data_IF_175890609414
#
_entry.id   IF_175890609414
#
_cell.length_a   1.000
_cell.length_b   1.000
_cell.length_c   1.000
_cell.angle_alpha   90.00
_cell.angle_beta   90.00
_cell.angle_gamma   90.00
#
_symmetry.space_group_name_H-M   'P 1'
#
loop_
_entity.id
_entity.type
_entity.pdbx_description
1 polymer ?
#
# COMPACT_ATOMS: atom_id res chain seq x y z
N UNK A 1 4.96 -14.42 53.44
CA UNK A 1 6.05 -15.24 52.84
C UNK A 1 6.63 -15.25 51.37
N UNK A 2 7.53 -14.39 51.29
CA UNK A 2 9.12 -14.85 51.44
C UNK A 2 9.31 -15.71 49.77
N UNK A 3 10.30 -15.35 49.21
CA UNK A 3 11.02 -15.83 48.33
C UNK A 3 10.91 -16.32 46.80
N UNK A 4 11.40 -16.02 45.62
CA UNK A 4 12.54 -15.39 45.24
C UNK A 4 12.92 -15.32 44.06
N UNK A 5 13.38 -14.72 43.16
CA UNK A 5 13.99 -13.78 42.32
C UNK A 5 14.72 -15.33 41.94
N UNK A 6 14.79 -15.30 40.30
CA UNK A 6 16.47 -15.81 39.48
C UNK A 6 16.31 -15.46 38.28
N UNK A 7 17.12 -13.89 38.04
CA UNK A 7 18.09 -13.72 36.58
C UNK A 7 18.46 -14.91 36.26
N UNK A 8 18.39 -14.93 34.57
CA UNK A 8 19.57 -15.60 34.13
C UNK A 8 19.75 -14.47 32.69
N UNK A 9 20.45 -13.54 32.69
CA UNK A 9 20.91 -13.25 31.71
C UNK A 9 22.01 -14.09 30.91
N UNK A 10 22.32 -14.00 29.27
CA UNK A 10 23.92 -14.46 28.54
C UNK A 10 22.93 -14.55 27.09
N UNK A 11 24.02 -14.37 26.26
CA UNK A 11 25.19 -13.44 26.02
C UNK A 11 25.21 -13.57 24.37
N UNK A 12 25.37 -12.09 24.04
CA UNK A 12 25.55 -11.58 22.23
C UNK A 12 27.12 -12.64 22.20
N UNK A 13 27.18 -13.01 20.80
CA UNK A 13 28.49 -13.09 19.81
C UNK A 13 28.75 -12.07 18.98
N UNK A 14 30.11 -11.28 19.44
CA UNK A 14 30.18 -10.12 18.30
C UNK A 14 31.31 -11.34 17.70
N UNK A 15 31.36 -11.68 16.63
CA UNK A 15 32.41 -12.26 15.47
C UNK A 15 33.47 -11.07 14.98
N UNK A 16 34.18 -10.81 15.42
CA UNK A 16 34.95 -9.79 15.03
C UNK A 16 36.00 -10.23 13.90
N UNK A 17 36.46 -10.22 12.95
CA UNK A 17 37.43 -10.59 12.00
C UNK A 17 38.51 -9.76 11.90
N UNK A 18 39.68 -9.82 12.15
CA UNK A 18 40.95 -9.10 12.73
C UNK A 18 41.29 -9.81 11.01
N UNK A 19 41.54 -9.01 10.13
CA UNK A 19 42.47 -9.48 9.14
C UNK A 19 43.90 -8.75 9.54
N UNK A 20 45.20 -9.87 9.44
CA UNK A 20 46.43 -9.10 9.86
C UNK A 20 47.40 -9.07 8.92
N UNK A 21 47.71 -8.19 8.24
CA UNK A 21 48.49 -7.93 7.15
C UNK A 21 49.83 -7.83 7.70
N UNK A 22 50.73 -8.79 7.50
CA UNK A 22 52.26 -8.60 7.45
C UNK A 22 52.95 -7.41 6.51
N UNK A 23 53.37 -6.34 7.05
CA UNK A 23 54.15 -5.45 6.53
C UNK A 23 56.03 -5.65 6.62
N UNK A 24 55.98 -6.41 5.90
CA UNK A 24 57.93 -6.76 5.48
C UNK A 24 58.67 -5.13 5.48
N UNK A 25 59.40 -5.11 6.84
CA UNK A 25 59.91 -3.68 6.49
C UNK A 25 61.43 -3.87 6.01
N UNK A 26 61.67 -3.15 4.87
CA UNK A 26 62.92 -2.98 4.27
C UNK A 26 63.07 -1.57 4.55
N UNK A 27 64.22 -1.37 5.29
CA UNK A 27 64.82 -0.38 5.43
C UNK A 27 65.20 0.69 4.66
N UNK A 28 65.45 1.97 4.76
CA UNK A 28 65.71 3.29 3.36
C UNK A 28 67.38 2.68 3.11
N UNK A 29 68.27 3.13 2.12
CA UNK A 29 69.51 3.29 2.05
C UNK A 29 69.19 4.85 1.84
N UNK A 30 70.72 5.05 2.66
CA UNK A 30 70.99 6.67 2.71
C UNK A 30 71.52 7.08 1.86
N UNK A 31 70.84 7.96 1.50
CA UNK A 31 71.57 8.74 -0.10
C UNK A 31 72.68 9.67 0.65
N UNK A 32 74.09 9.97 0.26
CA UNK A 32 74.85 11.02 0.68
C UNK A 32 74.44 12.44 0.12
N UNK A 33 74.87 13.49 1.02
CA UNK A 33 74.61 14.13 0.26
C UNK A 33 76.05 14.80 -0.52
N UNK A 34 76.30 16.15 -1.23
CA UNK A 34 74.75 17.15 -1.54
C UNK A 34 74.46 17.33 -3.34
N UNK A 35 74.07 16.19 -4.01
CA UNK A 35 73.19 16.40 -5.51
C UNK A 35 71.76 16.45 -5.26
N UNK A 36 71.07 16.48 -4.11
CA UNK A 36 69.47 16.98 -4.40
C UNK A 36 69.13 18.41 -4.11
N UNK A 37 69.56 19.44 -4.57
CA UNK A 37 68.73 20.54 -4.95
C UNK A 37 68.07 20.61 -5.94
N UNK A 38 66.58 20.28 -5.78
CA UNK A 38 65.18 20.05 -6.66
C UNK A 38 65.08 21.34 -6.08
N UNK A 39 64.95 22.92 -7.05
CA UNK A 39 64.64 23.86 -7.04
C UNK A 39 62.87 23.54 -7.38
N UNK A 40 62.62 24.17 -5.68
CA UNK A 40 60.93 24.08 -5.37
C UNK A 40 60.74 25.31 -6.62
N UNK A 41 59.81 24.62 -7.38
CA UNK A 41 59.28 25.65 -8.39
C UNK A 41 57.64 26.43 -7.74
N UNK A 42 58.43 27.45 -7.09
CA UNK A 42 57.46 28.56 -6.42
C UNK A 42 55.85 28.88 -7.86
N UNK A 43 55.04 27.99 -8.48
CA UNK A 43 54.44 27.83 -9.15
C UNK A 43 52.74 27.27 -8.81
N UNK A 44 53.40 26.33 -7.85
CA UNK A 44 51.40 25.64 -8.08
C UNK A 44 51.44 26.37 -7.03
N UNK A 45 50.55 27.55 -7.27
CA UNK A 45 49.81 28.49 -6.16
C UNK A 45 48.48 27.09 -6.29
N UNK A 46 47.99 26.80 -5.13
CA UNK A 46 46.75 26.39 -5.09
C UNK A 46 45.71 26.79 -6.13
N UNK A 47 44.72 26.33 -6.72
CA UNK A 47 43.63 26.97 -7.52
C UNK A 47 42.78 27.03 -6.25
N UNK A 48 42.42 27.46 -5.72
CA UNK A 48 41.31 28.33 -4.92
C UNK A 48 40.53 28.38 -5.98
N UNK A 49 39.48 27.19 -5.60
CA UNK A 49 38.21 27.45 -6.35
C UNK A 49 37.28 28.34 -6.27
N UNK A 50 36.87 29.33 -7.14
CA UNK A 50 36.62 30.00 -7.03
C UNK A 50 35.33 29.63 -6.64
N UNK A 51 34.15 29.92 -5.72
CA UNK A 51 32.80 29.59 -5.44
C UNK A 51 32.06 30.02 -6.91
N UNK A 52 31.22 29.10 -7.04
CA UNK A 52 30.60 29.21 -8.26
C UNK A 52 29.77 30.65 -8.23
N UNK A 53 29.05 31.40 -9.31
CA UNK A 53 28.23 32.46 -8.62
C UNK A 53 27.15 32.20 -8.13
N UNK A 54 26.53 33.33 -7.68
CA UNK A 54 25.20 32.88 -6.79
C UNK A 54 24.27 32.83 -7.87
N UNK A 55 23.08 31.97 -8.09
CA UNK A 55 22.22 31.62 -8.91
C UNK A 55 20.86 31.77 -8.37
N UNK A 56 19.96 32.71 -8.73
CA UNK A 56 18.14 32.89 -8.44
C UNK A 56 18.04 31.24 -8.43
N UNK A 57 17.22 31.10 -7.39
CA UNK A 57 16.49 30.16 -7.15
C UNK A 57 14.94 29.79 -8.10
N UNK A 58 14.54 28.60 -8.79
CA UNK A 58 13.89 28.35 -10.05
C UNK A 58 12.84 27.67 -9.54
N UNK A 59 11.38 27.88 -8.83
CA UNK A 59 10.49 27.52 -8.43
C UNK A 59 9.65 26.58 -9.34
N UNK A 60 9.06 25.79 -9.52
CA UNK A 60 8.38 25.10 -10.54
C UNK A 60 7.72 23.74 -9.66
N UNK A 61 6.18 23.60 -10.43
CA UNK A 61 5.48 23.07 -10.10
C UNK A 61 4.58 22.05 -11.11
N UNK A 62 4.26 20.56 -10.79
CA UNK A 62 3.54 19.74 -11.14
C UNK A 62 2.47 19.35 -10.15
N UNK A 63 1.19 19.54 -11.15
CA UNK A 63 0.77 19.48 -11.94
C UNK A 63 1.48 21.06 -12.49
N UNK A 64 1.41 21.57 -13.92
CA UNK A 64 1.48 22.57 -14.53
C UNK A 64 0.52 24.03 -14.14
N UNK A 65 1.18 25.05 -14.14
CA UNK A 65 0.11 25.96 -14.17
C UNK A 65 -1.37 26.32 -14.38
N UNK A 66 -2.74 26.40 -14.08
CA UNK A 66 -3.83 26.19 -14.93
C UNK A 66 -4.22 24.75 -15.57
N UNK A 67 -3.30 23.73 -15.15
CA UNK A 67 -3.75 22.25 -15.43
C UNK A 67 -5.20 22.30 -14.86
N UNK A 68 -5.84 21.35 -16.09
CA UNK A 68 -7.44 20.83 -15.61
C UNK A 68 -7.49 19.52 -15.41
N UNK A 69 -8.25 18.98 -15.27
CA UNK A 69 -8.35 17.14 -15.17
C UNK A 69 -7.66 16.59 -14.49
N UNK A 70 -6.65 17.01 -13.63
CA UNK A 70 -5.94 16.50 -13.02
C UNK A 70 -6.19 15.03 -12.60
N UNK A 71 -5.89 14.10 -12.57
CA UNK A 71 -6.02 13.12 -11.74
C UNK A 71 -5.69 12.96 -10.17
N UNK A 72 -6.88 12.83 -8.82
CA UNK A 72 -6.18 13.11 -8.10
C UNK A 72 -5.21 12.16 -7.00
N UNK A 73 -4.93 11.18 -7.76
CA UNK A 73 -3.79 10.49 -7.40
C UNK A 73 -2.82 10.76 -7.78
N UNK A 74 -2.50 11.85 -9.39
CA UNK A 74 -1.02 12.16 -9.88
C UNK A 74 -0.48 12.82 -8.44
N UNK A 75 1.04 12.41 -8.88
CA UNK A 75 2.23 12.96 -8.12
C UNK A 75 2.01 14.70 -8.20
N UNK A 76 1.13 15.48 -7.23
CA UNK A 76 1.79 16.93 -6.98
C UNK A 76 3.38 17.05 -6.06
N UNK A 77 4.21 18.20 -7.11
CA UNK A 77 5.20 18.54 -6.55
C UNK A 77 5.33 19.95 -6.42
N UNK A 78 6.19 20.45 -5.75
CA UNK A 78 6.73 21.73 -5.59
C UNK A 78 8.44 21.85 -5.40
N UNK A 79 9.11 22.40 -6.62
CA UNK A 79 10.39 21.78 -6.63
C UNK A 79 11.13 23.30 -7.16
N UNK A 80 12.21 23.39 -5.98
CA UNK A 80 13.07 24.60 -6.05
C UNK A 80 14.47 24.10 -6.57
N UNK A 81 15.14 24.26 -7.57
CA UNK A 81 16.36 24.19 -8.61
C UNK A 81 17.02 25.18 -7.97
N UNK A 82 18.62 25.32 -7.91
CA UNK A 82 19.61 26.13 -7.21
C UNK A 82 19.26 26.83 -6.13
N UNK A 83 18.37 26.41 -5.22
CA UNK A 83 18.30 27.08 -4.14
C UNK A 83 17.04 26.05 -3.03
N UNK A 84 16.63 26.90 -2.14
CA UNK A 84 15.66 26.00 -0.74
C UNK A 84 14.34 26.34 -0.90
N UNK A 85 13.78 25.56 -0.83
CA UNK A 85 11.86 26.23 -0.99
C UNK A 85 11.97 26.19 0.92
N UNK A 86 11.43 27.60 1.69
CA UNK A 86 11.41 28.10 2.55
C UNK A 86 9.89 27.94 3.38
N UNK A 87 8.65 27.93 2.66
CA UNK A 87 7.44 27.57 2.69
C UNK A 87 6.39 27.11 1.54
N UNK A 88 5.90 25.94 1.75
CA UNK A 88 5.10 25.72 0.96
C UNK A 88 3.42 25.75 1.36
N UNK A 89 2.81 26.47 0.97
CA UNK A 89 1.10 26.19 1.24
C UNK A 89 0.01 25.68 -0.04
N UNK A 90 -0.60 24.73 0.30
CA UNK A 90 -1.85 24.22 -0.54
C UNK A 90 -3.06 24.28 -0.25
N UNK A 91 -4.46 24.90 -0.56
CA UNK A 91 -5.46 24.98 -0.22
C UNK A 91 -6.17 24.59 -1.08
N UNK A 92 -7.29 24.26 -1.01
CA UNK A 92 -8.26 23.83 -2.23
C UNK A 92 -9.65 25.20 -2.12
N UNK A 93 -10.59 24.78 -2.80
CA UNK A 93 -11.86 26.16 -2.94
C UNK A 93 -12.06 26.57 -2.34
N UNK A 94 -12.57 25.61 -1.01
CA UNK A 94 -12.91 26.16 0.46
C UNK A 94 -12.18 26.61 1.44
N UNK A 95 -11.01 26.97 1.33
CA UNK A 95 -9.93 27.15 2.02
C UNK A 95 -9.32 26.14 2.55
N UNK A 96 -9.63 25.09 2.61
CA UNK A 96 -9.13 24.18 3.93
C UNK A 96 -7.39 23.44 3.20
N UNK A 97 -6.50 23.45 4.25
CA UNK A 97 -5.29 23.50 3.59
C UNK A 97 -4.98 21.40 3.62
N UNK A 98 -3.90 22.00 2.66
CA UNK A 98 -3.67 20.12 2.24
C UNK A 98 -2.65 20.23 2.79
N UNK A 99 -2.73 19.12 3.92
CA UNK A 99 -1.01 18.61 4.59
C UNK A 99 -0.12 18.37 3.18
N UNK A 100 1.49 18.52 3.54
CA UNK A 100 2.43 18.31 2.79
C UNK A 100 3.65 18.15 3.43
N UNK A 101 4.76 17.44 2.99
CA UNK A 101 6.11 16.78 3.46
C UNK A 101 7.17 17.65 2.55
N UNK A 102 8.06 18.00 3.06
CA UNK A 102 9.44 18.77 2.12
C UNK A 102 10.57 17.66 2.55
N UNK A 103 11.25 17.54 1.35
CA UNK A 103 12.26 16.51 1.48
C UNK A 103 13.26 17.46 2.21
N UNK A 104 14.62 16.11 2.99
CA UNK A 104 15.41 16.66 4.01
C UNK A 104 16.25 17.67 3.54
N UNK A 105 16.47 17.88 1.91
CA UNK A 105 17.49 18.87 1.45
C UNK A 105 16.57 20.34 1.32
N UNK A 106 15.52 20.45 1.27
CA UNK A 106 14.78 21.55 1.16
C UNK A 106 14.12 21.89 0.35
N UNK A 107 14.12 21.04 -1.17
CA UNK A 107 14.06 21.26 -2.58
C UNK A 107 13.25 20.77 -3.28
N UNK A 108 12.55 19.43 -2.63
CA UNK A 108 10.71 19.28 -3.14
C UNK A 108 9.75 19.31 -1.85
N UNK A 109 8.42 19.61 -2.45
CA UNK A 109 7.64 19.68 -1.54
C UNK A 109 6.10 18.29 -2.31
N UNK A 110 5.62 17.65 -1.33
CA UNK A 110 4.03 16.99 -2.39
C UNK A 110 3.65 16.73 -0.93
N UNK A 111 2.21 16.88 -1.42
CA UNK A 111 1.12 16.33 -0.43
C UNK A 111 0.93 15.34 0.33
N UNK A 112 0.96 14.60 1.33
CA UNK A 112 0.37 13.45 2.14
C UNK A 112 -0.45 12.96 2.08
N UNK A 113 -1.58 13.44 1.28
CA UNK A 113 -2.77 13.19 1.73
C UNK A 113 -3.36 12.66 -0.08
N UNK A 114 -4.62 12.46 -0.79
CA UNK A 114 -4.89 12.11 -1.79
C UNK A 114 -5.58 13.81 -2.30
N UNK A 115 -5.85 14.23 -3.03
CA UNK A 115 -6.35 15.31 -3.71
C UNK A 115 -8.21 15.01 -3.68
N UNK A 116 -9.13 15.73 -3.50
CA UNK A 116 -10.83 15.42 -3.87
C UNK A 116 -10.55 15.75 -5.29
N UNK A 117 -12.18 14.96 -5.68
CA UNK A 117 -12.89 15.20 -6.76
C UNK A 117 -13.13 16.54 -7.01
N UNK A 118 -13.22 16.74 -8.22
CA UNK A 118 -13.87 18.02 -8.86
C UNK A 118 -12.83 19.56 -8.31
N UNK A 119 -12.35 19.45 -7.62
CA UNK A 119 -11.56 20.44 -6.55
C UNK A 119 -10.48 21.67 -7.53
N UNK A 120 -10.30 22.60 -7.23
CA UNK A 120 -9.59 23.88 -7.30
C UNK A 120 -8.72 23.80 -6.18
N UNK A 121 -6.93 23.70 -6.81
CA UNK A 121 -6.35 24.05 -5.56
C UNK A 121 -5.37 24.81 -5.86
N UNK A 122 -4.80 26.00 -4.77
CA UNK A 122 -3.88 27.07 -4.96
C UNK A 122 -2.94 27.15 -4.31
N UNK A 123 -1.50 26.68 -4.52
CA UNK A 123 -0.48 26.48 -4.32
C UNK A 123 0.63 27.86 -4.53
N UNK A 124 1.09 27.74 -2.83
CA UNK A 124 1.86 28.89 -2.91
C UNK A 124 2.99 28.56 -2.36
N UNK A 125 4.42 29.53 -3.21
CA UNK A 125 5.59 28.63 -2.96
C UNK A 125 6.22 29.61 -2.55
N UNK A 126 7.56 29.89 -1.63
CA UNK A 126 8.84 30.57 -1.50
C UNK A 126 9.46 29.65 -0.81
N UNK A 127 10.67 30.58 -2.39
CA UNK A 127 12.40 29.50 -2.35
C UNK A 127 13.31 30.68 -2.29
N UNK A 128 14.52 30.10 -1.70
CA UNK A 128 15.46 31.25 -1.49
C UNK A 128 16.53 30.31 -2.56
N UNK A 129 17.20 31.39 -3.17
CA UNK A 129 18.17 31.38 -4.20
C UNK A 129 19.76 31.17 -3.34
N UNK A 130 20.88 31.00 -3.86
CA UNK A 130 22.08 30.93 -3.55
C UNK A 130 22.62 32.13 -3.50
N UNK A 131 21.57 32.73 -4.34
CA UNK A 131 22.26 34.70 -4.52
C UNK A 131 21.27 35.35 -3.60
N UNK A 132 20.98 34.10 -2.25
CA UNK A 132 20.48 35.13 -0.75
C UNK A 132 19.16 35.68 -1.37
N UNK A 133 18.11 35.32 -2.41
CA UNK A 133 17.04 36.27 -2.45
C UNK A 133 15.93 35.32 -2.64
N UNK A 134 14.66 35.57 -1.68
CA UNK A 134 13.72 34.99 -2.14
C UNK A 134 12.69 35.04 -3.06
N UNK A 135 12.03 34.11 -3.84
CA UNK A 135 11.03 33.74 -4.99
C UNK A 135 9.97 33.20 -4.72
N UNK A 136 8.95 34.21 -5.20
CA UNK A 136 7.66 33.18 -4.64
C UNK A 136 6.83 33.08 -6.13
N UNK A 137 6.11 31.57 -5.97
CA UNK A 137 5.25 30.81 -7.12
C UNK A 137 3.83 30.59 -6.54
N UNK A 138 2.89 31.12 -7.37
CA UNK A 138 1.73 30.81 -6.71
C UNK A 138 0.88 30.15 -8.30
N UNK A 139 0.07 29.21 -8.15
CA UNK A 139 -0.55 28.77 -9.05
C UNK A 139 -1.52 27.72 -8.65
N UNK A 140 -2.65 27.65 -9.91
CA UNK A 140 -3.67 26.88 -9.58
C UNK A 140 -3.62 25.62 -10.55
N UNK A 141 -4.72 24.69 -10.14
CA UNK A 141 -5.34 23.66 -10.74
C UNK A 141 -6.39 22.70 -10.29
N UNK A 142 -6.71 22.37 -11.30
CA UNK A 142 -8.37 21.63 -11.19
C UNK A 142 -7.83 20.14 -11.33
N UNK A 143 -8.44 19.43 -10.10
CA UNK A 143 -9.00 17.90 -10.20
C UNK A 143 -9.86 17.50 -11.45
N UNK A 144 -10.03 16.21 -11.48
CA UNK A 144 -10.81 15.38 -12.50
C UNK A 144 -12.41 15.85 -11.76
N UNK A 145 -13.29 15.85 -12.39
CA UNK A 145 -14.79 15.88 -11.73
C UNK A 145 -15.50 14.06 -12.74
N UNK A 146 -15.67 13.13 -11.82
CA UNK A 146 -16.42 12.07 -12.41
C UNK A 146 -17.67 12.22 -12.64
N UNK A 147 -18.00 11.40 -13.81
CA UNK A 147 -18.53 11.72 -14.71
C UNK A 147 -20.17 10.70 -13.59
N UNK A 148 -19.68 9.45 -13.28
CA UNK A 148 -20.45 8.61 -11.63
C UNK A 148 -19.43 8.21 -10.92
N UNK A 149 -19.63 7.65 -10.07
CA UNK A 149 -18.17 7.32 -8.65
C UNK A 149 -19.15 5.87 -8.69
N UNK A 150 -18.53 4.97 -7.47
CA UNK A 150 -18.84 3.56 -7.34
C UNK A 150 -18.01 3.29 -5.79
N UNK A 151 -18.84 3.04 -5.41
CA UNK A 151 -18.44 2.71 -3.70
C UNK A 151 -18.52 1.20 -3.82
N UNK A 152 -17.55 0.32 -2.65
CA UNK A 152 -17.38 -0.97 -2.76
C UNK A 152 -17.79 -1.04 -1.09
N UNK A 153 -18.46 -2.21 -0.97
CA UNK A 153 -18.96 -2.84 0.29
C UNK A 153 -18.14 -4.27 0.55
N UNK A 154 -17.95 -4.58 1.08
CA UNK A 154 -16.73 -6.26 1.56
C UNK A 154 -17.93 -6.74 2.83
N UNK A 155 -18.07 -7.75 1.96
CA UNK A 155 -19.39 -8.89 3.00
C UNK A 155 -18.88 -10.33 2.70
N UNK A 156 -19.42 -11.06 3.33
CA UNK A 156 -19.85 -12.47 3.38
C UNK A 156 -20.70 -12.81 2.13
N UNK A 157 -21.27 -14.31 1.71
CA UNK A 157 -22.05 -14.36 0.56
C UNK A 157 -23.43 -14.42 1.46
N UNK A 158 -23.27 -14.25 2.02
CA UNK A 158 -24.49 -13.80 3.39
C UNK A 158 -24.91 -12.51 2.88
N UNK A 159 -24.56 -11.74 2.80
CA UNK A 159 -24.94 -10.20 2.39
C UNK A 159 -24.26 -9.83 3.79
N UNK A 160 -23.84 -10.01 5.06
CA UNK A 160 -23.46 -9.43 5.84
C UNK A 160 -21.83 -8.91 6.05
N UNK A 161 -21.75 -7.44 6.36
CA UNK A 161 -20.87 -6.89 6.03
C UNK A 161 -19.86 -7.32 6.81
N UNK A 162 -18.66 -7.53 6.64
CA UNK A 162 -16.94 -8.14 7.10
C UNK A 162 -16.67 -7.13 8.05
N UNK A 163 -16.47 -7.09 9.73
CA UNK A 163 -16.39 -6.48 10.40
C UNK A 163 -15.21 -6.40 11.01
N UNK A 164 -14.48 -5.25 11.12
CA UNK A 164 -13.37 -5.22 11.90
C UNK A 164 -13.06 -5.86 13.07
N UNK A 165 -11.63 -6.95 13.00
CA UNK A 165 -11.80 -7.62 14.12
C UNK A 165 -12.62 -8.66 14.32
N UNK A 166 -13.29 -8.82 13.66
CA UNK A 166 -14.27 -10.20 13.35
C UNK A 166 -13.33 -11.31 13.51
N UNK A 167 -14.60 -12.32 13.96
CA UNK A 167 -13.85 -13.81 13.32
C UNK A 167 -14.93 -14.49 12.65
N UNK A 168 -14.21 -15.32 11.47
CA UNK A 168 -15.51 -15.94 10.54
C UNK A 168 -14.99 -17.77 10.53
N UNK A 169 -15.85 -18.07 9.84
CA UNK A 169 -15.57 -19.61 9.89
C UNK A 169 -14.09 -19.86 8.19
N UNK A 170 -13.61 -21.08 8.62
CA UNK A 170 -12.65 -21.67 7.59
C UNK A 170 -12.72 -21.80 5.95
N UNK A 171 -14.32 -21.83 5.77
CA UNK A 171 -14.68 -21.42 4.54
C UNK A 171 -14.96 -20.23 3.80
N UNK A 172 -14.72 -19.37 4.71
CA UNK A 172 -15.58 -17.39 4.22
C UNK A 172 -14.93 -17.42 2.84
N UNK A 173 -15.89 -16.92 2.11
CA UNK A 173 -15.63 -16.40 0.64
C UNK A 173 -15.68 -14.77 0.81
N UNK A 174 -14.84 -13.98 0.90
CA UNK A 174 -14.61 -12.70 0.79
C UNK A 174 -15.29 -12.22 -0.58
N UNK A 175 -16.31 -11.34 -0.17
CA UNK A 175 -17.26 -10.52 -1.67
C UNK A 175 -16.80 -9.01 -0.98
N UNK A 176 -16.53 -8.66 -3.29
CA UNK A 176 -16.73 -6.89 -2.90
C UNK A 176 -17.72 -6.56 -3.66
N UNK A 177 -19.04 -5.94 -2.98
CA UNK A 177 -19.97 -5.50 -3.85
C UNK A 177 -20.05 -4.24 -4.46
N UNK A 178 -19.84 -3.77 -5.55
CA UNK A 178 -19.59 -2.60 -6.22
C UNK A 178 -21.59 -1.83 -6.23
N UNK A 179 -21.96 -0.89 -6.06
CA UNK A 179 -22.95 0.12 -6.49
C UNK A 179 -24.15 0.06 -7.38
N UNK A 180 -22.19 0.05 -8.42
CA UNK A 180 -22.39 0.13 -10.05
C UNK A 180 -22.15 -0.86 -10.67
N UNK A 181 -22.65 -1.10 -11.93
CA UNK A 181 -22.13 -2.38 -12.82
C UNK A 181 -20.65 -1.79 -13.21
N UNK A 182 -20.05 -2.81 -13.35
CA UNK A 182 -18.56 -2.57 -13.16
C UNK A 182 -17.89 -2.78 -14.72
N UNK A 183 -17.83 -1.60 -15.73
CA UNK A 183 -17.53 -2.42 -17.35
C UNK A 183 -16.08 -2.62 -17.42
N UNK A 184 -15.02 -1.89 -16.43
CA UNK A 184 -13.54 -2.28 -16.63
C UNK A 184 -13.38 -3.57 -15.15
N UNK A 185 -13.71 -4.67 -15.35
CA UNK A 185 -13.74 -5.78 -14.37
C UNK A 185 -12.45 -5.20 -13.79
N UNK A 186 -11.23 -5.79 -14.59
CA UNK A 186 -9.93 -5.83 -14.64
C UNK A 186 -9.02 -5.04 -13.69
N UNK A 187 -9.41 -3.70 -14.48
CA UNK A 187 -8.91 -2.37 -13.39
C UNK A 187 -9.70 -2.49 -12.34
N UNK A 188 -10.98 -2.37 -11.58
CA UNK A 188 -11.36 -2.78 -10.31
C UNK A 188 -10.60 -3.87 -9.73
N UNK A 189 -10.55 -5.09 -10.40
CA UNK A 189 -9.86 -6.28 -9.76
C UNK A 189 -8.18 -5.95 -8.97
N UNK A 190 -7.82 -5.28 -9.79
CA UNK A 190 -5.96 -4.92 -9.63
C UNK A 190 -5.93 -4.22 -8.40
N UNK A 191 -7.21 -3.29 -8.01
CA UNK A 191 -7.55 -2.39 -6.84
C UNK A 191 -8.10 -3.64 -5.13
N UNK A 192 -8.57 -4.33 -5.95
CA UNK A 192 -8.74 -5.22 -4.65
C UNK A 192 -7.42 -6.13 -3.82
N UNK A 193 -7.71 -6.09 -3.00
CA UNK A 193 -6.61 -6.94 -2.32
C UNK A 193 -6.70 -7.75 -1.05
N UNK A 194 -6.45 -9.02 -1.35
CA UNK A 194 -6.74 -9.31 0.30
C UNK A 194 -5.56 -10.47 0.63
N UNK A 195 -4.70 -9.89 1.60
CA UNK A 195 -3.18 -10.40 2.38
C UNK A 195 -3.83 -11.40 3.46
N UNK A 196 -3.10 -12.43 4.02
CA UNK A 196 -2.97 -13.58 4.81
C UNK A 196 -2.06 -14.19 5.60
N UNK A 197 -2.05 -14.52 7.04
CA UNK A 197 -0.98 -14.73 7.37
C UNK A 197 -1.36 -16.04 8.40
N UNK A 198 -1.30 -16.76 8.20
CA UNK A 198 -0.21 -17.36 7.03
C UNK A 198 -1.04 -17.29 5.91
N UNK A 199 -0.19 -17.36 5.05
CA UNK A 199 -0.49 -16.90 3.49
C UNK A 199 -0.99 -18.06 2.97
N UNK A 200 -2.56 -17.76 2.49
CA UNK A 200 -3.20 -18.21 1.72
C UNK A 200 -3.31 -18.51 0.07
N UNK A 201 -3.05 -18.68 -0.75
CA UNK A 201 -3.42 -18.88 -2.31
C UNK A 201 -4.91 -18.61 -2.39
N UNK A 202 -5.54 -17.16 -3.06
CA UNK A 202 -6.53 -17.20 -3.71
C UNK A 202 -7.16 -16.64 -4.85
N UNK A 203 -8.19 -16.50 -5.61
CA UNK A 203 -8.46 -16.06 -6.49
C UNK A 203 -9.79 -15.28 -5.90
N UNK A 204 -9.64 -13.66 -7.21
CA UNK A 204 -10.95 -13.07 -7.85
C UNK A 204 -12.17 -13.54 -8.77
N UNK A 205 -12.96 -14.05 -8.92
CA UNK A 205 -14.30 -14.33 -9.94
C UNK A 205 -15.31 -13.38 -10.16
N UNK A 206 -15.58 -13.14 -10.69
CA UNK A 206 -16.32 -12.03 -11.03
C UNK A 206 -17.97 -12.77 -11.40
N UNK A 207 -19.48 -13.03 -10.23
CA UNK A 207 -20.56 -13.69 -10.53
C UNK A 207 -21.37 -12.33 -11.08
N UNK A 208 -20.72 -11.82 -11.18
CA UNK A 208 -21.85 -11.14 -12.36
C UNK A 208 -20.95 -9.10 -12.28
N UNK A 209 -22.30 -8.41 -12.75
CA UNK A 209 -20.78 -6.94 -13.40
C UNK A 209 -20.77 -6.08 -12.04
N UNK A 210 -21.11 -6.46 -11.03
CA UNK A 210 -21.19 -5.26 -9.99
C UNK A 210 -20.83 -6.39 -8.76
N UNK A 211 -20.59 -7.78 -8.60
CA UNK A 211 -19.69 -8.57 -7.26
C UNK A 211 -18.83 -9.28 -8.13
N UNK A 212 -17.57 -9.26 -7.12
CA UNK A 212 -16.34 -10.19 -7.25
C UNK A 212 -16.43 -10.90 -5.94
N UNK A 213 -16.53 -12.44 -5.79
CA UNK A 213 -15.80 -13.16 -4.79
C UNK A 213 -14.16 -13.57 -4.84
N UNK A 214 -14.13 -13.20 -3.84
CA UNK A 214 -12.37 -14.01 -3.40
C UNK A 214 -12.73 -15.21 -2.58
N UNK A 215 -11.86 -16.61 -3.41
CA UNK A 215 -11.98 -17.48 -2.63
C UNK A 215 -10.67 -18.21 -2.10
N UNK A 216 -10.12 -18.81 -1.39
CA UNK A 216 -9.22 -18.94 -1.00
C UNK A 216 -9.04 -20.73 -1.64
N UNK A 217 -7.69 -21.18 -2.31
CA UNK A 217 -7.96 -21.96 -2.87
C UNK A 217 -8.09 -23.21 -2.04
N UNK A 218 -7.93 -23.09 -0.74
CA UNK A 218 -7.96 -24.44 0.13
C UNK A 218 -8.92 -23.56 1.45
N UNK A 219 -9.31 -24.41 2.40
CA UNK A 219 -9.76 -23.90 3.37
C UNK A 219 -9.12 -23.19 4.25
N UNK A 220 -8.94 -21.77 4.95
CA UNK A 220 -8.32 -21.62 5.76
C UNK A 220 -7.69 -22.32 7.35
N UNK A 221 -6.38 -21.90 7.53
CA UNK A 221 -6.19 -22.41 8.97
C UNK A 221 -7.25 -21.66 10.00
N UNK A 222 -7.66 -22.62 11.06
CA UNK A 222 -8.16 -21.56 12.74
C UNK A 222 -6.73 -21.02 12.94
N UNK A 223 -7.27 -19.61 13.49
CA UNK A 223 -6.58 -18.31 13.78
C UNK A 223 -5.97 -17.34 12.97
N UNK A 224 -6.07 -18.27 11.41
CA UNK A 224 -5.67 -17.23 10.24
C UNK A 224 -6.36 -15.51 10.10
N UNK A 225 -5.36 -14.38 10.32
CA UNK A 225 -5.36 -13.42 9.77
C UNK A 225 -5.83 -13.08 8.10
N UNK A 226 -6.91 -12.50 8.00
CA UNK A 226 -6.71 -11.87 6.92
C UNK A 226 -7.42 -10.52 6.72
N UNK A 227 -6.39 -9.68 5.71
CA UNK A 227 -6.61 -8.58 5.70
C UNK A 227 -7.29 -7.87 4.10
N UNK A 228 -8.10 -7.73 3.47
CA UNK A 228 -8.82 -6.71 2.24
C UNK A 228 -8.76 -5.91 2.47
N UNK A 229 -8.28 -5.15 1.22
CA UNK A 229 -8.22 -3.43 0.99
C UNK A 229 -8.88 -3.70 -0.49
N UNK A 230 -9.73 -2.66 -0.64
CA UNK A 230 -10.22 -2.08 -2.23
C UNK A 230 -9.89 -0.65 -2.19
N UNK A 231 -8.63 -0.41 -2.69
CA UNK A 231 -7.87 0.50 -3.03
C UNK A 231 -8.85 1.62 -4.46
N UNK A 232 -9.56 1.65 -4.26
CA UNK A 232 -10.57 2.16 -5.63
C UNK A 232 -10.60 3.93 -5.65
N UNK A 233 -10.46 4.20 -4.76
CA UNK A 233 -10.17 5.96 -5.16
C UNK A 233 -9.64 6.38 -6.08
N UNK A 234 -9.84 7.64 -7.28
CA UNK A 234 -9.42 7.26 -8.07
C UNK A 234 -8.76 6.91 -9.57
N UNK A 235 -9.60 5.48 -9.17
CA UNK A 235 -9.14 4.33 -10.37
C UNK A 235 -10.63 4.26 -11.40
N UNK A 236 -10.00 4.66 -12.40
CA UNK A 236 -11.02 4.63 -13.73
C UNK A 236 -11.40 2.61 -13.97
N UNK A 237 -12.64 2.67 -13.48
CA UNK A 237 -13.48 1.59 -13.77
C UNK A 237 -14.49 1.42 -14.46
N UNK A 238 -14.43 2.40 -15.67
CA UNK A 238 -15.31 2.63 -16.74
C UNK A 238 -15.18 3.95 -17.31
N UNK A 239 -15.85 3.67 -18.65
CA UNK A 239 -16.01 5.65 -19.16
C UNK A 239 -16.37 6.39 -18.13
N UNK A 240 -15.60 7.50 -17.66
CA UNK A 240 -16.45 8.55 -16.63
C UNK A 240 -16.82 7.73 -15.36
N UNK A 241 -16.33 6.85 -15.25
CA UNK A 241 -17.08 5.68 -13.59
C UNK A 241 -15.52 5.71 -13.09
N UNK A 242 -15.68 6.11 -11.78
CA UNK A 242 -14.18 5.81 -11.27
C UNK A 242 -14.97 5.70 -9.66
N UNK A 243 -13.89 4.96 -8.77
CA UNK A 243 -13.59 4.82 -6.78
C UNK A 243 -14.08 5.84 -6.73
N UNK A 244 -15.12 5.34 -5.43
CA UNK A 244 -15.58 6.58 -4.70
C UNK A 244 -14.53 7.14 -3.40
N UNK A 245 -14.31 6.06 -3.12
CA UNK A 245 -13.27 6.09 -1.74
C UNK A 245 -13.03 4.24 -1.72
N UNK A 246 -11.24 4.41 -0.56
CA UNK A 246 -11.22 3.18 -0.14
C UNK A 246 -11.96 3.08 0.94
N UNK A 247 -11.78 1.55 0.60
CA UNK A 247 -12.38 0.44 1.80
C UNK A 247 -11.27 -0.61 2.31
N UNK A 248 -11.55 -1.10 3.55
CA UNK A 248 -10.94 -2.18 3.88
C UNK A 248 -11.49 -3.10 5.38
N UNK A 249 -11.11 -4.29 5.30
CA UNK A 249 -11.12 -4.50 6.81
C UNK A 249 -10.25 -5.87 7.40
N UNK A 250 -9.64 -6.14 8.33
CA UNK A 250 -9.47 -7.11 9.25
C UNK A 250 -9.60 -8.00 10.12
N UNK A 251 -10.15 -9.13 9.59
CA UNK A 251 -10.81 -10.45 10.08
C UNK A 251 -10.26 -11.33 10.82
N UNK A 252 -10.55 -12.41 11.93
CA UNK A 252 -9.51 -13.55 11.67
C UNK A 252 -10.29 -14.70 11.77
N UNK A 253 -9.91 -15.89 11.65
CA UNK A 253 -10.50 -16.88 10.95
C UNK A 253 -10.76 -18.11 12.67
N UNK A 254 -11.91 -18.49 13.12
CA UNK A 254 -12.24 -19.03 14.22
C UNK A 254 -11.71 -20.44 14.54
N UNK A 255 -12.47 -21.53 15.18
CA UNK A 255 -12.16 -22.76 15.02
C UNK A 255 -12.80 -23.35 13.33
N UNK A 256 -12.31 -24.47 13.80
CA UNK A 256 -12.53 -25.78 12.02
C UNK A 256 -14.11 -25.99 12.51
N UNK A 257 -15.45 -25.87 11.68
CA UNK A 257 -16.64 -26.82 12.24
C UNK A 257 -17.09 -26.69 10.90
N UNK A 258 -16.86 -28.17 10.46
CA UNK A 258 -17.39 -28.86 9.68
C UNK A 258 -18.35 -29.51 9.40
N UNK A 259 -19.55 -30.36 8.85
CA UNK A 259 -20.75 -30.99 8.63
C UNK A 259 -20.42 -31.73 6.92
N UNK A 260 -20.50 -32.69 7.39
CA UNK A 260 -20.47 -33.50 6.49
C UNK A 260 -21.96 -34.76 6.80
N UNK A 261 -22.54 -34.42 5.50
CA UNK A 261 -24.16 -34.97 5.08
C UNK A 261 -23.47 -36.21 4.49
N UNK A 262 -23.93 -37.38 4.70
CA UNK A 262 -23.78 -38.70 3.64
C UNK A 262 -24.91 -39.46 3.29
N UNK A 263 -24.94 -39.40 2.25
CA UNK A 263 -26.60 -40.04 1.54
C UNK A 263 -26.47 -41.47 1.91
N UNK A 264 -25.62 -42.63 1.55
CA UNK A 264 -25.13 -43.86 1.88
C UNK A 264 -25.90 -44.19 3.28
N UNK A 265 -25.10 -43.37 4.27
CA UNK A 265 -25.64 -43.40 5.50
C UNK A 265 -26.63 -43.21 6.33
N UNK A 266 -26.98 -42.16 5.77
CA UNK A 266 -28.19 -41.14 5.92
C UNK A 266 -27.93 -40.78 7.69
N UNK A 267 -26.32 -40.19 7.62
CA UNK A 267 -26.09 -39.41 8.50
C UNK A 267 -25.61 -37.79 8.55
N UNK A 268 -25.42 -36.98 9.66
CA UNK A 268 -24.40 -35.95 9.56
C UNK A 268 -23.71 -36.11 10.18
N UNK A 269 -22.12 -35.95 10.12
CA UNK A 269 -21.35 -36.04 11.18
C UNK A 269 -20.63 -34.66 11.24
N UNK A 270 -20.80 -34.05 12.66
CA UNK A 270 -20.29 -32.68 13.17
C UNK A 270 -18.41 -32.97 13.44
N UNK A 271 -17.87 -31.95 13.10
CA UNK A 271 -16.46 -31.96 13.57
C UNK A 271 -15.78 -30.43 14.09
N UNK A 272 -15.25 -30.53 15.12
CA UNK A 272 -14.74 -29.45 15.75
C UNK A 272 -13.10 -29.48 15.70
N UNK A 273 -12.32 -28.85 14.98
CA UNK A 273 -10.71 -29.14 14.80
C UNK A 273 -10.41 -30.13 14.26
N UNK A 274 -11.44 -30.97 13.54
CA UNK A 274 -10.50 -32.48 13.18
C UNK A 274 -11.69 -33.37 13.88
N UNK A 275 -12.28 -33.47 15.25
CA UNK A 275 -12.44 -34.04 16.23
C UNK A 275 -13.96 -34.15 15.74
N UNK A 276 -14.74 -35.64 15.62
CA UNK A 276 -16.03 -35.93 15.41
C UNK A 276 -16.54 -35.81 17.03
N UNK A 277 -17.24 -34.35 16.93
CA UNK A 277 -18.32 -33.85 18.06
C UNK A 277 -19.64 -34.69 17.71
N UNK A 278 -20.48 -34.92 17.24
CA UNK A 278 -21.72 -35.56 17.04
C UNK A 278 -21.75 -36.25 15.33
N UNK A 279 -22.52 -37.40 15.72
CA UNK A 279 -23.16 -37.81 14.59
C UNK A 279 -24.52 -37.87 14.99
N UNK A 280 -25.57 -38.08 13.91
CA UNK A 280 -27.23 -37.65 13.55
C UNK A 280 -27.69 -38.10 12.79
N UNK A 281 -28.52 -39.02 12.77
CA UNK A 281 -29.82 -39.05 11.53
C UNK A 281 -30.26 -37.98 10.73
N UNK A 282 -30.48 -38.40 9.52
CA UNK A 282 -31.07 -37.22 9.09
C UNK A 282 -31.77 -37.85 7.27
N UNK A 283 -32.82 -36.59 7.30
CA UNK A 283 -33.92 -37.52 5.96
C UNK A 283 -32.95 -36.39 4.83
N UNK A 284 -31.84 -37.08 3.94
CA UNK A 284 -31.40 -37.12 2.70
C UNK A 284 -32.42 -36.42 1.55
N UNK A 285 -33.89 -36.28 1.38
CA UNK A 285 -34.76 -36.74 0.77
C UNK A 285 -34.86 -38.20 -0.28
N UNK A 286 -36.21 -38.12 -0.61
CA UNK A 286 -36.36 -40.00 -1.36
C UNK A 286 -35.91 -39.72 -2.72
N UNK A 287 -35.34 -38.48 -3.53
CA UNK A 287 -34.46 -38.41 -5.06
C UNK A 287 -36.08 -38.52 -5.43
N UNK A 288 -35.68 -38.03 -7.06
CA UNK A 288 -36.74 -38.25 -7.95
C UNK A 288 -37.21 -37.66 -8.95
N UNK A 289 -38.23 -37.31 -9.56
CA UNK A 289 -38.08 -36.43 -10.77
C UNK A 289 -39.95 -36.31 -10.43
N UNK A 290 -39.91 -34.73 -11.03
CA UNK A 290 -41.51 -34.75 -11.02
C UNK A 290 -41.73 -33.52 -12.44
N UNK A 291 -42.54 -33.65 -13.53
CA UNK A 291 -42.76 -33.13 -13.78
C UNK A 291 -44.21 -31.90 -14.27
N UNK A 292 -43.51 -30.35 -13.96
CA UNK A 292 -44.80 -29.79 -13.53
C UNK A 292 -44.62 -28.74 -15.07
N UNK A 293 -45.60 -28.48 -15.80
CA UNK A 293 -45.87 -27.23 -16.53
C UNK A 293 -45.33 -28.05 -17.66
N UNK A 294 -44.73 -29.45 -18.13
CA UNK A 294 -43.70 -29.86 -19.35
C UNK A 294 -42.51 -29.90 -18.74
N UNK A 295 -42.00 -29.35 -17.63
CA UNK A 295 -40.94 -29.37 -17.52
C UNK A 295 -40.70 -30.33 -16.24
N UNK A 296 -39.16 -31.19 -16.65
CA UNK A 296 -38.95 -31.94 -15.49
C UNK A 296 -37.89 -31.37 -14.34
N UNK A 297 -37.85 -31.19 -13.18
CA UNK A 297 -37.57 -31.33 -11.82
C UNK A 297 -36.93 -32.16 -10.77
N UNK A 298 -35.71 -32.38 -11.50
CA UNK A 298 -35.10 -33.81 -10.36
C UNK A 298 -34.53 -33.07 -9.12
N UNK A 299 -35.18 -34.17 -7.75
CA UNK A 299 -34.95 -33.62 -6.64
C UNK A 299 -34.07 -34.67 -6.18
N UNK A 300 -32.68 -33.79 -5.54
CA UNK A 300 -31.89 -34.78 -4.72
C UNK A 300 -31.65 -35.02 -3.54
#
# INVERSE_FOLDING_TARGET
>A
MSRTVRRNALLGVHLAILLVMAIAMTGPLACPPPLCAHDADPGRAGLSSVPPPPVPVSLSMNPGPNAENVDPLAPVTVTANAGTLLNVQMVNDAGKPVEGVTTPDNTVWKPTVPLGYGRTYTVSATGLGTDQVTRALVSTFSTLVPGNQTAVRLTTTGNHDLVEGGTYGIGTVVVARFDEPIPDRAAAQRALRVTTNPPVEGAWTWVNDATAHWRPQHYYAPGTTVTVAANIYGVPVGQGLYGQADTGVTFRIGDAHISVANDITKQVSVFSNGKLVRTMPTSMGMGGSETIGGRTISFW
#
